data_IF_973492662244
#
_entry.id   IF_973492662244
#
_cell.length_a   1.000
_cell.length_b   1.000
_cell.length_c   1.000
_cell.angle_alpha   90.00
_cell.angle_beta   90.00
_cell.angle_gamma   90.00
#
_symmetry.space_group_name_H-M   'P 1'
#
loop_
_entity.id
_entity.type
_entity.pdbx_description
1 polymer ?
#
# COMPACT_ATOMS: atom_id res chain seq x y z
N UNK A 1 -8.39 -6.26 -2.68
CA UNK A 1 -7.62 -4.77 -3.13
C UNK A 1 -6.78 -3.88 -2.03
N UNK A 2 -7.98 -4.01 -0.95
CA UNK A 2 -7.39 -3.38 0.15
C UNK A 2 -6.58 -4.16 1.15
N UNK A 3 -5.99 -5.44 0.39
CA UNK A 3 -4.66 -5.64 1.22
C UNK A 3 -3.54 -5.72 0.87
N UNK A 4 -3.71 -5.15 -0.64
CA UNK A 4 -2.21 -4.49 -0.71
C UNK A 4 -1.78 -3.14 -0.89
N UNK A 5 -2.74 -2.47 -0.20
CA UNK A 5 -2.82 -1.36 0.22
C UNK A 5 -2.32 -1.15 1.61
N UNK A 6 -2.92 -1.89 2.41
CA UNK A 6 -2.58 -1.75 3.98
C UNK A 6 -1.54 -2.46 4.11
N UNK A 7 -1.07 -3.78 3.81
CA UNK A 7 -0.11 -4.91 4.08
C UNK A 7 1.08 -4.51 3.43
N UNK A 8 1.06 -3.65 2.03
CA UNK A 8 2.36 -2.61 1.59
C UNK A 8 2.50 -1.37 2.25
N UNK A 9 1.45 -0.96 3.33
CA UNK A 9 2.06 0.10 3.65
C UNK A 9 2.82 0.29 4.56
N UNK A 10 2.48 -0.91 5.77
CA UNK A 10 2.87 -1.18 6.77
C UNK A 10 4.77 -1.86 6.75
N UNK A 11 4.21 -2.04 5.55
CA UNK A 11 5.83 -2.95 5.69
C UNK A 11 7.04 -1.78 4.93
N UNK A 12 6.22 -1.15 4.33
CA UNK A 12 7.25 -0.04 3.23
C UNK A 12 7.77 1.00 4.60
N UNK A 13 6.75 1.46 5.70
CA UNK A 13 7.18 2.67 6.41
C UNK A 13 7.90 2.18 7.55
N UNK A 14 8.19 0.90 7.76
CA UNK A 14 9.25 0.42 8.91
C UNK A 14 10.33 0.33 8.91
N UNK A 15 10.83 -0.03 7.37
CA UNK A 15 12.29 -0.33 6.98
C UNK A 15 13.38 0.28 6.59
N UNK A 16 13.40 1.80 6.55
CA UNK A 16 14.29 2.20 5.95
C UNK A 16 15.14 3.29 6.69
N UNK A 17 16.64 3.37 6.38
CA UNK A 17 17.56 3.76 7.51
C UNK A 17 17.24 5.54 7.12
N UNK A 18 16.97 6.20 8.70
CA UNK A 18 16.87 7.37 8.84
C UNK A 18 17.89 8.41 8.28
N UNK A 19 18.00 9.31 7.13
CA UNK A 19 18.52 10.49 6.69
C UNK A 19 17.72 11.50 5.74
N UNK A 20 17.95 12.63 6.55
CA UNK A 20 17.13 14.16 6.28
C UNK A 20 15.64 14.83 6.57
N UNK A 21 15.98 15.49 7.64
CA UNK A 21 14.32 16.06 7.96
C UNK A 21 13.25 16.35 7.45
N UNK A 22 13.62 16.34 5.86
CA UNK A 22 12.41 16.71 4.67
C UNK A 22 12.02 15.34 4.41
N UNK A 23 12.23 14.20 4.91
CA UNK A 23 11.87 12.98 4.39
C UNK A 23 10.56 12.50 5.66
N UNK A 24 11.28 12.66 6.75
CA UNK A 24 10.49 12.27 7.96
C UNK A 24 8.94 13.22 7.65
N UNK A 25 9.01 14.58 7.00
CA UNK A 25 7.89 15.31 7.43
C UNK A 25 6.69 14.44 6.35
N UNK A 26 7.54 14.29 4.43
CA UNK A 26 6.93 14.05 3.42
C UNK A 26 6.37 12.39 3.93
N UNK A 27 7.30 11.43 4.40
CA UNK A 27 6.35 10.06 5.03
C UNK A 27 5.33 10.43 6.25
N UNK A 28 5.57 10.74 7.34
CA UNK A 28 4.45 11.04 8.36
C UNK A 28 3.24 11.68 7.50
N UNK A 29 3.49 12.64 6.38
CA UNK A 29 1.62 12.87 5.83
C UNK A 29 1.69 12.25 4.63
N UNK A 30 2.27 11.23 4.12
CA UNK A 30 1.63 10.36 3.21
C UNK A 30 0.96 9.50 4.46
N UNK A 31 1.40 8.92 5.59
CA UNK A 31 1.28 8.30 6.26
C UNK A 31 -0.34 8.67 6.67
N UNK A 32 -0.58 9.64 7.22
CA UNK A 32 -1.95 10.53 7.70
C UNK A 32 -2.70 10.53 6.10
N UNK A 33 -2.45 10.49 5.51
CA UNK A 33 -3.60 10.68 3.78
C UNK A 33 -4.11 8.64 4.31
N UNK A 34 -3.15 7.34 4.86
CA UNK A 34 -3.28 6.69 5.01
C UNK A 34 -4.49 6.26 5.99
N UNK A 35 -4.13 7.12 7.03
CA UNK A 35 -4.74 6.62 8.28
C UNK A 35 -6.33 7.71 8.06
N UNK A 36 -6.40 8.53 6.95
CA UNK A 36 -7.79 8.92 6.82
C UNK A 36 -8.34 7.90 5.67
N UNK A 37 -7.85 7.39 5.00
CA UNK A 37 -8.30 6.47 4.32
C UNK A 37 -9.33 5.36 5.15
N UNK A 38 -9.09 5.14 6.17
CA UNK A 38 -9.53 4.06 7.08
C UNK A 38 -10.65 5.12 7.57
N UNK A 39 -11.29 5.94 7.70
CA UNK A 39 -12.54 6.98 7.94
C UNK A 39 -13.35 7.10 7.04
N UNK A 40 -13.37 6.47 5.95
CA UNK A 40 -14.24 7.39 4.77
C UNK A 40 -15.36 6.49 5.02
N UNK A 41 -16.63 6.97 4.35
CA UNK A 41 -17.93 6.40 4.99
C UNK A 41 -18.58 7.11 3.82
N UNK A 42 -18.73 8.07 3.50
CA UNK A 42 -19.18 8.58 2.49
C UNK A 42 -18.62 8.84 1.27
N UNK A 43 -19.44 9.08 -0.01
CA UNK A 43 -19.05 9.60 -1.49
C UNK A 43 -18.79 10.91 -1.27
N UNK A 44 -18.99 11.97 -0.48
CA UNK A 44 -18.04 12.95 -0.22
C UNK A 44 -16.54 12.61 0.61
N UNK A 45 -16.42 12.16 1.35
CA UNK A 45 -15.34 11.75 2.30
C UNK A 45 -14.60 11.05 0.56
N UNK A 46 -14.97 10.32 0.64
CA UNK A 46 -13.97 9.68 -1.02
C UNK A 46 -13.71 11.28 -2.08
N UNK A 47 -14.46 11.87 -1.88
CA UNK A 47 -14.02 12.64 -3.14
C UNK A 47 -12.82 13.77 -2.81
N UNK A 48 -13.71 13.90 -1.44
CA UNK A 48 -12.40 15.02 -0.54
C UNK A 48 -11.06 14.48 -0.36
N UNK A 49 -11.08 13.02 -0.06
CA UNK A 49 -10.09 12.63 -0.07
C UNK A 49 -8.99 12.31 -1.14
N UNK A 50 -9.59 11.39 -1.99
CA UNK A 50 -9.09 11.79 -3.38
C UNK A 50 -7.74 13.11 -3.70
N UNK A 51 -8.66 14.34 -3.82
CA UNK A 51 -8.12 15.73 -4.13
C UNK A 51 -7.56 15.73 -3.00
N UNK A 52 -7.21 15.79 -1.84
CA UNK A 52 -6.29 16.02 -0.85
C UNK A 52 -4.84 15.14 -1.21
N UNK A 53 -5.30 14.01 -1.79
CA UNK A 53 -3.78 13.06 -2.07
C UNK A 53 -3.28 13.53 -3.29
N UNK A 54 -3.91 14.41 -4.41
CA UNK A 54 -3.76 14.65 -5.42
C UNK A 54 -3.16 15.75 -5.15
N UNK A 55 -3.52 16.69 -4.80
CA UNK A 55 -2.79 18.39 -3.93
C UNK A 55 -1.99 18.26 -2.92
N UNK A 56 -1.61 17.04 -2.50
CA UNK A 56 -0.60 16.19 -1.66
C UNK A 56 0.71 15.86 -2.82
N UNK A 57 0.36 14.76 -3.58
CA UNK A 57 0.76 14.91 -4.65
C UNK A 57 2.35 15.53 -5.08
N UNK A 58 1.00 16.56 -6.11
CA UNK A 58 1.47 17.90 -6.71
C UNK A 58 2.10 18.59 -5.65
N UNK A 59 2.02 19.20 -4.51
CA UNK A 59 2.88 19.59 -3.47
C UNK A 59 4.14 19.06 -3.00
N UNK A 60 4.28 17.77 -3.58
CA UNK A 60 5.74 16.61 -3.21
C UNK A 60 6.13 16.20 -4.46
N UNK A 61 5.81 16.53 -5.75
CA UNK A 61 6.17 16.39 -6.62
C UNK A 61 7.44 15.84 -6.97
N UNK A 62 8.07 17.12 -7.08
CA UNK A 62 9.70 17.42 -7.47
C UNK A 62 10.65 16.01 -6.21
N UNK A 63 10.69 15.93 -5.37
CA UNK A 63 10.79 15.09 -4.36
C UNK A 63 10.77 13.91 -4.34
N UNK A 64 8.79 13.08 -4.66
CA UNK A 64 8.81 12.02 -5.13
C UNK A 64 9.44 11.57 -6.70
N UNK A 65 9.93 12.42 -7.78
CA UNK A 65 10.14 11.82 -8.84
C UNK A 65 12.28 12.02 -9.02
N UNK A 66 12.64 12.74 -7.58
CA UNK A 66 14.33 13.28 -7.61
C UNK A 66 14.81 11.77 -7.60
N UNK A 67 15.34 11.99 -8.84
CA UNK A 67 16.45 11.16 -9.48
C UNK A 67 17.76 11.40 -8.81
N UNK A 68 18.29 9.71 -8.30
CA UNK A 68 19.91 9.68 -7.91
C UNK A 68 21.05 9.38 -9.31
N UNK A 69 21.83 10.27 -10.03
CA UNK A 69 22.48 9.45 -11.32
C UNK A 69 23.95 8.93 -11.04
N UNK A 70 24.37 7.92 -11.29
CA UNK A 70 25.74 7.58 -10.77
C UNK A 70 26.62 8.03 -12.42
N UNK A 71 26.93 8.89 -12.58
CA UNK A 71 28.25 9.40 -13.38
C UNK A 71 28.82 8.82 -13.72
N UNK A 72 29.42 7.65 -13.50
CA UNK A 72 30.38 6.42 -14.24
C UNK A 72 29.76 5.46 -15.09
N UNK A 73 28.38 5.25 -14.87
CA UNK A 73 27.88 4.26 -15.57
C UNK A 73 26.51 4.66 -16.44
N UNK A 74 25.99 6.48 -15.87
CA UNK A 74 25.06 7.11 -16.61
C UNK A 74 23.65 6.39 -15.89
N UNK A 75 23.57 5.43 -15.14
CA UNK A 75 22.38 4.58 -15.03
C UNK A 75 22.35 5.66 -13.97
N UNK A 76 20.78 5.71 -13.44
CA UNK A 76 19.93 6.51 -12.69
C UNK A 76 18.61 5.61 -11.99
N UNK A 77 18.44 6.01 -10.89
CA UNK A 77 17.18 5.42 -10.17
C UNK A 77 16.46 6.64 -9.35
N UNK A 78 15.44 6.72 -8.52
CA UNK A 78 14.90 7.27 -8.05
C UNK A 78 15.28 7.27 -6.57
N UNK A 79 15.46 8.52 -6.46
CA UNK A 79 16.15 8.80 -4.31
C UNK A 79 14.98 8.25 -3.85
N UNK A 80 13.59 8.20 -4.03
CA UNK A 80 12.76 8.15 -2.97
C UNK A 80 11.70 7.18 -3.30
N UNK A 81 11.99 5.75 -3.68
CA UNK A 81 11.59 4.78 -4.11
C UNK A 81 10.72 4.09 -3.52
N UNK A 82 10.65 4.12 -2.18
CA UNK A 82 9.44 3.33 -1.28
C UNK A 82 8.32 4.59 -1.56
N UNK A 83 8.55 6.18 -1.18
CA UNK A 83 7.20 6.74 -1.01
C UNK A 83 6.34 7.27 -2.76
N UNK A 84 7.85 7.00 -3.49
CA UNK A 84 7.13 6.59 -4.91
C UNK A 84 6.37 5.44 -4.83
N UNK A 85 6.52 4.43 -4.67
CA UNK A 85 6.01 3.20 -4.94
C UNK A 85 4.65 3.35 -4.06
N UNK A 86 4.55 3.72 -2.92
CA UNK A 86 3.33 4.02 -1.83
C UNK A 86 1.91 4.44 -2.43
N UNK A 87 2.77 5.42 -2.90
CA UNK A 87 1.73 6.57 -3.45
C UNK A 87 1.32 6.00 -5.10
N UNK A 88 2.18 5.14 -5.50
CA UNK A 88 1.28 5.10 -7.28
C UNK A 88 0.63 3.25 -6.80
N UNK A 89 1.40 2.85 -5.75
CA UNK A 89 0.67 1.79 -5.36
C UNK A 89 -0.97 2.21 -4.83
N UNK A 90 -1.38 3.17 -3.85
CA UNK A 90 -2.67 4.01 -4.14
C UNK A 90 -3.42 4.25 -5.09
N UNK A 91 -2.75 5.35 -5.98
CA UNK A 91 -3.27 5.69 -6.72
C UNK A 91 -3.97 4.39 -7.86
N UNK A 92 -3.73 3.44 -7.99
CA UNK A 92 -3.78 2.00 -9.20
C UNK A 92 -4.67 1.53 -8.46
N UNK A 93 -5.10 1.51 -7.29
CA UNK A 93 -6.06 0.85 -6.64
C UNK A 93 -7.24 1.48 -6.29
N UNK A 94 -7.43 2.93 -6.61
CA UNK A 94 -8.40 4.08 -6.81
C UNK A 94 -9.88 3.70 -7.47
N UNK A 95 -9.61 3.29 -8.10
CA UNK A 95 -11.09 2.40 -9.36
C UNK A 95 -11.41 1.55 -8.66
N UNK A 96 -10.96 0.88 -7.22
CA UNK A 96 -11.55 -0.54 -6.76
C UNK A 96 -11.61 -0.43 -5.45
N UNK A 97 -10.88 0.55 -5.11
CA UNK A 97 -11.13 0.79 -3.39
C UNK A 97 -11.86 1.52 -2.55
N UNK A 98 -13.30 1.68 -3.25
CA UNK A 98 -14.14 2.43 -2.71
C UNK A 98 -15.92 1.56 -3.00
N UNK A 99 -15.46 0.33 -3.51
CA UNK A 99 -16.49 -0.54 -3.75
C UNK A 99 -17.50 -0.46 -2.47
N UNK A 100 -16.87 -0.65 -1.22
CA UNK A 100 -17.48 -0.89 -0.44
C UNK A 100 -18.80 0.32 -0.35
N UNK A 101 -18.84 1.51 -0.95
CA UNK A 101 -19.33 2.62 -0.33
C UNK A 101 -21.04 2.10 -1.32
N UNK A 102 -20.81 1.52 -2.42
CA UNK A 102 -21.56 1.19 -2.88
C UNK A 102 -22.51 -0.04 -3.19
N UNK A 103 -21.57 -0.99 -2.73
CA UNK A 103 -22.18 -2.62 -2.50
C UNK A 103 -22.45 -3.20 -0.70
N UNK A 104 -23.34 -2.25 0.25
CA UNK A 104 -23.56 -3.13 1.32
C UNK A 104 -22.73 -4.45 1.93
N UNK A 105 -22.89 -5.36 1.29
CA UNK A 105 -22.38 -7.01 1.15
C UNK A 105 -20.71 -7.05 0.80
N UNK A 106 -20.49 -5.33 0.48
CA UNK A 106 -18.77 -5.29 0.38
C UNK A 106 -17.78 -5.21 1.58
N UNK A 107 -17.54 -6.24 2.57
CA UNK A 107 -17.07 -5.60 3.65
C UNK A 107 -15.94 -4.15 4.07
N UNK A 108 -15.91 -3.48 4.08
CA UNK A 108 -14.82 -2.17 4.73
C UNK A 108 -13.56 -2.49 4.42
N UNK A 109 -13.50 -3.77 5.33
CA UNK A 109 -11.67 -3.85 6.00
C UNK A 109 -11.71 -5.30 5.50
N UNK A 110 -10.50 -5.90 4.90
CA UNK A 110 -9.84 -6.95 4.39
C UNK A 110 -9.98 -8.86 5.78
N UNK A 111 -9.92 -7.73 6.95
CA UNK A 111 -9.81 -8.95 7.98
C UNK A 111 -10.44 -9.79 8.24
N UNK A 112 -11.71 -10.71 7.37
CA UNK A 112 -12.39 -11.88 7.11
C UNK A 112 -10.88 -12.66 6.20
N UNK A 113 -11.01 -11.61 4.87
CA UNK A 113 -10.12 -12.85 4.41
C UNK A 113 -8.46 -12.83 4.46
N UNK A 114 -7.91 -11.89 5.52
CA UNK A 114 -6.77 -11.88 6.33
C UNK A 114 -6.76 -13.18 7.22
N UNK A 115 -7.56 -13.21 7.97
CA UNK A 115 -7.70 -14.36 8.73
C UNK A 115 -7.95 -15.93 8.37
N UNK A 116 -8.89 -15.59 7.19
CA UNK A 116 -9.13 -17.13 6.38
C UNK A 116 -7.53 -17.14 5.79
N UNK A 117 -6.86 -16.10 5.25
CA UNK A 117 -5.32 -16.77 4.44
C UNK A 117 -4.28 -17.02 5.94
N UNK A 118 -4.52 -16.84 6.97
CA UNK A 118 -4.19 -16.90 7.82
C UNK A 118 -3.94 -18.55 8.43
N UNK A 119 -5.07 -18.63 8.86
CA UNK A 119 -5.92 -20.12 8.93
C UNK A 119 -5.04 -20.93 7.72
N UNK A 120 -5.23 -20.77 6.50
CA UNK A 120 -4.49 -21.83 5.69
C UNK A 120 -3.37 -21.85 5.99
N UNK A 121 -2.08 -20.82 5.76
CA UNK A 121 -1.17 -20.54 6.11
C UNK A 121 -0.43 -21.39 7.22
N UNK A 122 -1.03 -21.23 8.68
CA UNK A 122 -1.01 -22.48 9.62
C UNK A 122 -1.19 -23.70 9.01
N UNK A 123 -2.70 -23.95 8.57
CA UNK A 123 -2.59 -25.52 8.36
C UNK A 123 -1.32 -26.05 7.22
N UNK A 124 -0.83 -24.99 6.40
CA UNK A 124 0.04 -25.14 5.33
C UNK A 124 1.75 -25.66 6.21
N UNK A 125 1.23 -24.92 7.24
CA UNK A 125 3.42 -24.51 7.94
C UNK A 125 2.75 -26.02 8.83
N UNK A 126 2.19 -26.60 8.97
CA UNK A 126 2.07 -27.97 10.04
C UNK A 126 2.16 -28.95 8.81
N UNK A 127 2.16 -28.64 7.53
CA UNK A 127 2.18 -30.15 7.01
C UNK A 127 2.97 -28.95 5.66
N UNK A 128 4.40 -28.85 6.23
CA UNK A 128 5.58 -28.28 5.38
C UNK A 128 5.97 -28.95 5.09
N UNK A 129 5.95 -30.73 5.09
CA UNK A 129 6.53 -31.94 4.25
C UNK A 129 5.86 -31.97 3.00
N UNK A 130 4.69 -31.61 2.23
CA UNK A 130 3.64 -31.88 1.22
C UNK A 130 4.70 -31.30 -0.02
N UNK A 131 4.77 -31.90 -1.08
CA UNK A 131 5.24 -31.51 -2.44
C UNK A 131 4.52 -31.15 -2.73
N UNK A 132 4.46 -29.79 -3.74
CA UNK A 132 3.78 -29.04 -4.48
C UNK A 132 2.11 -29.32 -4.78
N UNK A 133 2.43 -31.15 -5.50
CA UNK A 133 1.38 -31.04 -6.05
C UNK A 133 0.10 -31.55 -4.95
N UNK A 134 0.57 -32.37 -3.96
CA UNK A 134 -0.18 -32.27 -2.48
C UNK A 134 -0.60 -30.83 -1.54
N UNK A 135 -0.04 -29.86 -2.02
CA UNK A 135 0.01 -28.00 -1.92
C UNK A 135 -1.48 -27.75 -2.40
N UNK A 136 -0.95 -28.11 -3.83
CA UNK A 136 -2.19 -27.64 -4.74
C UNK A 136 -3.53 -28.23 -3.86
N UNK A 137 -3.61 -29.41 -4.63
CA UNK A 137 -4.68 -30.31 -3.74
C UNK A 137 -5.77 -29.57 -2.35
N UNK A 138 -4.44 -29.28 -1.53
CA UNK A 138 -4.67 -29.34 -0.45
C UNK A 138 -5.66 -27.75 -0.28
N UNK A 139 -5.45 -26.85 -1.13
CA UNK A 139 -5.75 -25.52 -1.14
C UNK A 139 -7.04 -25.52 -2.15
N UNK A 140 -7.70 -26.89 -2.76
CA UNK A 140 -8.38 -26.78 -3.88
C UNK A 140 -9.76 -27.09 -2.76
#
# INVERSE_FOLDING_TARGET
MFFTVSCAFELSINTVPISKRFEMVTRGTIRKHVLLLLKIKTQNDKVWWKNELSDWYLRHQDYINEKTINFETERYWYTNKLLRRSYFTIKRALPNMFHYLENPNTPKTTNGIEGYFSHLKNHLDLHRGLTLKNRINFIK
#
